data_IF_903783973790
#
_entry.id   IF_903783973790
#
_cell.length_a   1.000
_cell.length_b   1.000
_cell.length_c   1.000
_cell.angle_alpha   90.00
_cell.angle_beta   90.00
_cell.angle_gamma   90.00
#
_symmetry.space_group_name_H-M   'P 1'
#
loop_
_entity.id
_entity.type
_entity.pdbx_description
1 polymer ?
#
# COMPACT_ATOMS: atom_id res chain seq x y z
N UNK A 1 -1.51 -19.04 60.15
CA UNK A 1 -2.97 -18.73 59.12
C UNK A 1 -3.59 -18.46 59.19
N UNK A 2 -4.41 -17.12 58.42
CA UNK A 2 -4.29 -17.38 56.96
C UNK A 2 -3.75 -15.95 56.64
N UNK A 3 -2.25 -16.42 55.05
CA UNK A 3 -2.17 -15.48 54.25
C UNK A 3 -3.23 -14.63 53.89
N UNK A 4 -3.14 -13.22 53.67
CA UNK A 4 -3.70 -11.96 53.10
C UNK A 4 -3.25 -11.72 52.31
N UNK A 5 -2.92 -11.97 50.58
CA UNK A 5 -2.43 -11.82 49.45
C UNK A 5 -3.64 -11.00 48.54
N UNK A 6 -3.16 -9.94 48.42
CA UNK A 6 -3.35 -8.68 47.57
C UNK A 6 -2.67 -7.85 46.63
N UNK A 7 -1.95 -8.58 45.27
CA UNK A 7 -1.93 -7.57 44.42
C UNK A 7 -1.57 -6.56 44.08
N UNK A 8 -0.05 -6.19 43.59
CA UNK A 8 -0.26 -4.82 43.21
C UNK A 8 -0.70 -4.65 41.44
N UNK A 9 -1.10 -3.92 41.22
CA UNK A 9 -1.87 -3.67 40.01
C UNK A 9 -0.61 -2.76 39.49
N UNK A 10 -0.01 -3.20 38.56
CA UNK A 10 1.01 -2.92 37.47
C UNK A 10 0.29 -2.06 36.65
N UNK A 11 -0.09 -0.80 36.77
CA UNK A 11 -0.68 -0.23 35.54
C UNK A 11 0.33 -0.17 34.68
N UNK A 12 0.32 -1.48 33.49
CA UNK A 12 0.85 -0.96 32.26
C UNK A 12 0.46 0.35 31.46
N UNK A 13 1.31 1.47 31.29
CA UNK A 13 1.09 1.92 30.60
C UNK A 13 1.87 2.02 29.15
N UNK A 14 1.38 0.92 28.73
CA UNK A 14 1.57 1.02 27.19
C UNK A 14 1.10 2.17 25.82
N UNK A 15 2.54 3.18 26.32
CA UNK A 15 2.46 4.24 25.45
C UNK A 15 1.80 4.65 23.95
N UNK A 16 0.56 4.72 23.77
CA UNK A 16 0.33 5.06 22.49
C UNK A 16 1.14 5.70 21.37
N UNK A 17 1.71 4.65 20.39
CA UNK A 17 2.28 5.05 19.20
C UNK A 17 1.96 4.62 17.97
N UNK A 18 0.31 4.53 18.12
CA UNK A 18 -0.14 3.71 16.69
C UNK A 18 -1.53 4.51 16.07
N UNK A 19 -0.85 5.67 16.47
CA UNK A 19 -1.95 6.98 15.95
C UNK A 19 -1.61 7.70 14.59
N UNK A 20 -0.17 7.24 13.68
CA UNK A 20 0.38 7.52 12.92
C UNK A 20 -0.01 7.23 11.36
N UNK A 21 0.09 5.57 11.51
CA UNK A 21 -0.47 4.76 10.33
C UNK A 21 -1.39 4.73 10.01
N UNK A 22 -2.47 4.89 10.80
CA UNK A 22 -4.19 5.12 10.34
C UNK A 22 -4.60 5.78 9.25
N UNK A 23 -4.00 7.18 9.16
CA UNK A 23 -4.51 8.19 8.77
C UNK A 23 -4.49 8.36 7.04
N UNK A 24 -3.17 7.56 6.08
CA UNK A 24 -2.72 7.63 5.10
C UNK A 24 -3.36 6.44 4.43
N UNK A 25 -4.20 5.63 5.17
CA UNK A 25 -4.89 4.48 4.58
C UNK A 25 -6.28 4.57 3.77
N UNK A 26 -6.60 5.73 4.34
CA UNK A 26 -8.14 6.53 4.12
C UNK A 26 -9.03 6.93 3.16
N UNK A 27 -7.98 7.54 2.17
CA UNK A 27 -8.61 7.46 0.91
C UNK A 27 -8.69 6.53 -0.34
N UNK A 28 -7.05 5.91 0.08
CA UNK A 28 -7.25 4.16 -0.46
C UNK A 28 -8.35 3.63 -0.35
N UNK A 29 -8.34 3.23 1.15
CA UNK A 29 -9.24 2.46 1.65
C UNK A 29 -11.14 2.77 0.90
N UNK A 30 -10.91 3.81 1.05
CA UNK A 30 -12.59 4.33 0.38
C UNK A 30 -12.89 4.08 -1.01
N UNK A 31 -11.15 3.95 -1.54
CA UNK A 31 -11.47 4.20 -3.58
C UNK A 31 -12.03 3.13 -4.03
N UNK A 32 -12.39 2.74 -5.42
CA UNK A 32 -12.55 1.48 -5.91
C UNK A 32 -11.38 0.45 -6.32
N UNK A 33 -10.33 1.02 -5.71
CA UNK A 33 -8.80 0.32 -6.16
C UNK A 33 -8.77 -0.44 -4.57
N UNK A 34 -9.12 -0.38 -3.36
CA UNK A 34 -9.44 -0.77 -2.41
C UNK A 34 -8.71 -2.37 -2.20
N UNK A 35 -9.91 -3.52 -3.07
CA UNK A 35 -9.79 -4.55 -3.24
C UNK A 35 -8.73 -4.93 -4.04
N UNK A 36 -8.21 -3.85 -4.97
CA UNK A 36 -7.07 -4.51 -5.70
C UNK A 36 -4.97 -3.89 -5.24
N UNK A 37 -5.75 -2.94 -4.34
CA UNK A 37 -4.83 -3.25 -3.16
C UNK A 37 -4.32 -4.00 -2.05
N UNK A 38 -5.62 -4.36 -1.58
CA UNK A 38 -5.22 -5.37 -0.47
C UNK A 38 -4.53 -6.85 -1.23
N UNK A 39 -5.42 -6.87 -2.48
CA UNK A 39 -4.60 -8.32 -3.02
C UNK A 39 -3.55 -8.14 -3.45
N UNK A 40 -2.72 -6.86 -4.06
CA UNK A 40 -1.63 -6.72 -4.12
C UNK A 40 -0.90 -7.16 -2.66
N UNK A 41 -1.08 -6.63 -1.70
CA UNK A 41 -0.31 -6.62 -0.68
C UNK A 41 -0.14 -7.97 -0.12
N UNK A 42 -1.37 -8.81 -0.20
CA UNK A 42 -1.14 -10.52 -0.04
C UNK A 42 -0.61 -11.21 -0.64
N UNK A 43 -0.66 -11.13 -2.19
CA UNK A 43 -0.25 -12.09 -3.23
C UNK A 43 1.78 -11.72 -3.28
N UNK A 44 1.91 -10.67 -3.07
CA UNK A 44 3.43 -10.57 -2.76
C UNK A 44 3.50 -10.45 -1.21
N UNK A 45 3.13 -10.62 -0.25
CA UNK A 45 3.25 -11.00 0.77
C UNK A 45 4.04 -9.70 1.46
N UNK A 46 3.75 -8.62 1.19
CA UNK A 46 4.08 -7.35 1.17
C UNK A 46 3.82 -6.63 3.17
N UNK A 47 4.81 -6.54 3.52
CA UNK A 47 4.23 -5.33 4.85
C UNK A 47 3.99 -3.79 4.90
N UNK A 48 2.82 -2.88 4.82
CA UNK A 48 2.21 -2.11 5.44
C UNK A 48 3.35 -1.57 6.36
N UNK A 49 3.85 -0.39 5.60
CA UNK A 49 4.53 0.28 6.68
C UNK A 49 4.67 2.11 6.76
N UNK A 50 4.71 2.57 7.88
CA UNK A 50 4.62 4.09 7.63
C UNK A 50 5.42 4.62 6.03
N UNK A 51 4.97 5.67 5.82
CA UNK A 51 5.72 6.68 4.60
C UNK A 51 6.46 7.60 5.27
N UNK A 52 7.74 7.32 4.60
CA UNK A 52 8.73 8.19 5.18
C UNK A 52 8.52 9.82 5.34
N UNK A 53 7.84 10.39 4.20
CA UNK A 53 7.27 11.92 4.21
C UNK A 53 6.24 11.69 4.89
N UNK A 54 5.68 12.82 5.01
CA UNK A 54 3.81 12.91 5.22
C UNK A 54 3.32 12.85 3.93
N UNK A 55 3.23 11.94 2.73
CA UNK A 55 2.80 12.39 1.52
C UNK A 55 1.09 11.70 1.95
N UNK A 56 0.77 12.21 1.31
CA UNK A 56 -0.78 12.49 0.97
C UNK A 56 -1.87 11.89 1.71
N UNK A 57 -2.99 11.89 1.95
CA UNK A 57 -4.00 10.84 2.69
C UNK A 57 -4.56 9.89 1.62
N UNK A 58 -4.28 10.04 0.35
CA UNK A 58 -4.05 8.79 -0.91
C UNK A 58 -3.12 8.33 -0.93
N UNK A 59 -2.19 7.80 -0.26
CA UNK A 59 -1.28 7.18 -0.24
C UNK A 59 -0.96 5.80 0.96
N UNK A 60 -0.05 4.71 0.62
CA UNK A 60 -0.03 4.20 1.08
C UNK A 60 1.96 3.73 1.27
N UNK A 61 2.46 2.94 1.86
CA UNK A 61 3.48 2.45 1.37
C UNK A 61 3.85 1.11 2.03
N UNK A 62 4.93 0.44 1.21
CA UNK A 62 5.05 -1.22 1.56
C UNK A 62 6.45 -1.26 1.25
N UNK A 63 6.53 -2.65 2.39
CA UNK A 63 8.22 -3.06 1.60
C UNK A 63 8.14 -4.38 1.45
N UNK A 64 8.82 -4.87 0.77
CA UNK A 64 8.80 -6.41 0.38
C UNK A 64 10.19 -7.07 1.22
N UNK A 65 10.57 -7.30 1.97
CA UNK A 65 11.91 -8.64 2.30
C UNK A 65 11.65 -10.17 2.27
N UNK A 66 12.76 -11.21 1.79
CA UNK A 66 13.10 -10.08 0.53
C UNK A 66 12.89 -10.31 -0.22
N UNK A 67 12.50 -10.07 -1.83
CA UNK A 67 11.66 -9.10 -2.84
C UNK A 67 12.56 -8.75 -3.91
N UNK A 68 11.86 -8.71 -4.88
CA UNK A 68 12.51 -7.56 -6.14
C UNK A 68 11.23 -7.40 -6.67
N UNK A 69 11.56 -5.96 -7.69
CA UNK A 69 10.38 -5.17 -8.59
C UNK A 69 9.95 -6.44 -9.21
N UNK A 70 10.70 -7.71 -10.04
CA UNK A 70 10.16 -8.37 -10.85
C UNK A 70 9.19 -9.61 -10.26
N UNK A 71 9.35 -9.71 -9.04
CA UNK A 71 8.37 -10.50 -8.01
C UNK A 71 6.89 -9.65 -7.91
N UNK A 72 7.15 -8.31 -7.99
CA UNK A 72 5.89 -6.83 -7.51
C UNK A 72 5.49 -7.14 -9.25
N UNK A 73 6.13 -7.05 -10.11
CA UNK A 73 5.60 -7.11 -10.73
C UNK A 73 4.94 -8.23 -11.77
N UNK A 74 4.99 -9.58 -11.02
CA UNK A 74 4.29 -10.55 -11.54
C UNK A 74 3.13 -10.90 -10.92
N UNK A 75 3.46 -10.63 -9.68
CA UNK A 75 2.49 -10.28 -9.13
C UNK A 75 1.12 -9.49 -9.12
N UNK A 76 1.55 -8.16 -9.95
CA UNK A 76 0.49 -7.31 -10.44
C UNK A 76 -0.29 -7.70 -11.71
N UNK A 77 0.57 -8.41 -12.50
CA UNK A 77 0.40 -9.26 -14.12
C UNK A 77 -0.59 -10.61 -13.62
N UNK A 78 -0.65 -11.26 -12.39
CA UNK A 78 -1.25 -12.11 -12.05
C UNK A 78 -2.77 -11.12 -11.35
N UNK A 79 -2.56 -10.85 -10.43
CA UNK A 79 -4.33 -9.98 -10.53
C UNK A 79 -5.08 -9.32 -11.49
N UNK A 80 -3.82 -8.74 -12.89
CA UNK A 80 -4.28 -8.18 -14.16
C UNK A 80 -5.70 -9.20 -14.49
N UNK A 81 -5.00 -10.49 -14.58
CA UNK A 81 -5.52 -11.64 -15.33
C UNK A 81 -6.51 -11.46 -14.50
N UNK A 82 -6.37 -12.10 -13.21
CA UNK A 82 -7.67 -12.42 -12.30
C UNK A 82 -9.12 -11.51 -12.39
N UNK A 83 -8.81 -9.90 -12.44
CA UNK A 83 -9.69 -9.22 -12.29
C UNK A 83 -10.32 -9.11 -13.71
N UNK A 84 -9.91 -9.51 -14.71
CA UNK A 84 -10.32 -9.10 -16.41
C UNK A 84 -9.90 -8.02 -16.54
N UNK A 85 -10.73 -7.76 -17.48
CA UNK A 85 -10.97 -6.08 -18.62
C UNK A 85 -11.35 -5.42 -17.47
N UNK A 86 -11.44 -5.15 -16.08
CA UNK A 86 -12.22 -4.53 -15.34
C UNK A 86 -10.64 -3.68 -14.76
N UNK A 87 -9.48 -4.16 -14.60
CA UNK A 87 -8.22 -3.31 -14.75
C UNK A 87 -7.36 -3.69 -15.88
N UNK A 88 -7.19 -2.35 -15.75
CA UNK A 88 -6.14 -1.79 -17.20
C UNK A 88 -5.15 -1.13 -16.65
N UNK A 89 -4.13 -1.88 -17.25
CA UNK A 89 -2.28 -1.15 -16.98
C UNK A 89 -2.29 -0.44 -17.98
N UNK A 90 -1.65 0.84 -18.19
CA UNK A 90 -1.54 1.79 -18.89
C UNK A 90 0.15 1.93 -19.31
N UNK A 91 0.95 2.00 -18.58
CA UNK A 91 2.66 1.60 -18.79
C UNK A 91 3.48 1.56 -17.68
N UNK A 92 4.52 0.82 -17.92
CA UNK A 92 5.35 0.55 -17.02
C UNK A 92 6.63 1.64 -17.30
N UNK A 93 7.25 2.45 -16.72
CA UNK A 93 8.18 3.37 -16.50
C UNK A 93 9.06 3.74 -15.88
N UNK A 94 10.40 2.96 -15.97
CA UNK A 94 11.77 3.05 -15.32
C UNK A 94 12.94 4.26 -15.41
N UNK A 95 13.02 4.94 -14.09
CA UNK A 95 13.90 6.00 -14.69
C UNK A 95 14.77 6.31 -13.24
N UNK A 96 16.41 6.09 -12.99
CA UNK A 96 16.87 6.30 -11.87
C UNK A 96 16.87 5.21 -10.68
N UNK A 97 16.50 4.08 -11.37
CA UNK A 97 16.41 2.69 -10.04
C UNK A 97 15.02 2.79 -9.84
N UNK A 98 14.38 3.40 -10.01
CA UNK A 98 12.39 3.85 -9.63
C UNK A 98 11.81 3.32 -10.93
N UNK A 99 10.85 2.10 -10.76
CA UNK A 99 9.69 1.72 -11.52
C UNK A 99 8.46 2.04 -11.33
N UNK A 100 7.70 2.47 -12.51
CA UNK A 100 6.40 3.02 -12.19
C UNK A 100 5.32 2.58 -12.95
N UNK A 101 4.02 2.25 -12.83
CA UNK A 101 3.28 2.08 -13.42
C UNK A 101 2.00 2.33 -12.96
N UNK A 102 0.75 2.46 -13.87
CA UNK A 102 0.01 3.39 -13.38
C UNK A 102 -1.40 1.92 -14.10
N UNK A 103 -2.59 1.87 -13.11
CA UNK A 103 -3.71 1.12 -13.26
C UNK A 103 -4.68 1.55 -13.50
N UNK A 104 -5.84 1.45 -14.35
CA UNK A 104 -6.85 2.14 -14.64
C UNK A 104 -7.98 1.14 -14.50
N UNK A 105 -9.26 1.54 -14.08
CA UNK A 105 -10.24 0.75 -14.50
C UNK A 105 -10.89 0.91 -15.40
N UNK A 106 -11.52 0.01 -16.00
CA UNK A 106 -11.86 0.03 -17.43
C UNK A 106 -13.00 1.33 -17.79
N UNK A 107 -13.64 1.74 -16.94
CA UNK A 107 -14.78 2.93 -17.15
C UNK A 107 -13.70 4.21 -16.88
N UNK A 108 -12.42 4.08 -16.43
CA UNK A 108 -11.88 5.89 -16.12
C UNK A 108 -12.41 6.88 -16.02
N UNK A 109 -13.34 5.99 -15.01
CA UNK A 109 -14.54 7.35 -14.33
C UNK A 109 -13.76 7.88 -12.78
N UNK A 110 -13.32 6.66 -12.53
CA UNK A 110 -12.42 6.66 -11.05
C UNK A 110 -11.24 7.53 -10.63
N UNK A 111 -10.09 7.62 -11.61
CA UNK A 111 -9.04 7.65 -11.80
C UNK A 111 -8.28 6.64 -11.81
N UNK A 112 -7.25 6.97 -11.39
CA UNK A 112 -6.06 5.66 -11.01
C UNK A 112 -5.35 5.38 -10.19
N UNK A 113 -4.75 4.20 -9.81
CA UNK A 113 -4.03 3.87 -8.98
C UNK A 113 -2.46 4.01 -9.17
N UNK A 114 -2.04 4.97 -8.96
CA UNK A 114 -0.32 4.59 -9.01
C UNK A 114 0.80 4.21 -8.12
N UNK A 115 1.60 3.10 -8.55
CA UNK A 115 2.24 2.22 -8.15
C UNK A 115 3.84 2.65 -8.18
N UNK A 116 4.63 3.00 -7.27
CA UNK A 116 5.95 2.86 -7.89
C UNK A 116 6.77 1.74 -6.42
N UNK A 117 8.33 1.91 -7.31
CA UNK A 117 8.48 0.42 -6.62
C UNK A 117 10.36 1.11 -7.03
N UNK A 118 11.08 0.67 -5.89
CA UNK A 118 12.38 0.65 -6.03
C UNK A 118 13.22 -0.29 -5.29
N UNK A 119 14.08 -0.52 -5.80
CA UNK A 119 15.12 -1.50 -5.02
C UNK A 119 16.33 -1.10 -4.38
N UNK A 120 16.37 -0.31 -3.16
CA UNK A 120 17.27 0.47 -2.52
C UNK A 120 18.90 -0.58 -2.30
N UNK A 121 18.30 -1.82 -2.07
CA UNK A 121 19.71 -3.00 -2.12
C UNK A 121 19.00 -3.93 -1.14
N UNK A 122 19.52 -5.08 -0.91
CA UNK A 122 19.76 -6.11 0.34
C UNK A 122 18.25 -7.06 -0.51
N UNK A 123 18.07 -7.27 -1.00
CA UNK A 123 16.54 -7.97 -1.87
C UNK A 123 15.70 -7.25 -1.16
N UNK A 124 15.44 -6.10 -1.18
CA UNK A 124 14.28 -5.44 0.04
C UNK A 124 13.64 -4.64 -2.07
N UNK A 125 12.42 -4.50 -1.50
CA UNK A 125 11.53 -3.54 -2.42
C UNK A 125 10.81 -2.62 -1.96
N UNK A 126 10.85 -1.41 -2.10
CA UNK A 126 10.51 -0.16 -1.62
C UNK A 126 9.37 0.03 -2.39
N UNK A 127 7.68 -0.13 -1.91
CA UNK A 127 7.11 0.57 -2.19
C UNK A 127 5.91 1.14 -2.46
N UNK A 128 5.71 2.40 -3.26
CA UNK A 128 4.71 3.53 -2.71
C UNK A 128 2.84 2.72 -3.48
N UNK A 129 2.14 3.34 -2.50
CA UNK A 129 0.31 2.91 -3.78
C UNK A 129 -0.09 4.19 -3.48
N UNK A 130 -0.48 5.22 -4.49
CA UNK A 130 -0.94 6.47 -4.03
C UNK A 130 -2.38 6.25 -5.68
N UNK A 131 -3.26 6.85 -4.53
CA UNK A 131 -4.61 6.71 -5.02
C UNK A 131 -5.08 8.18 -6.08
N UNK A 132 -4.79 8.39 -7.20
CA UNK A 132 -4.80 10.12 -7.77
C UNK A 132 -6.70 9.93 -8.50
N UNK A 133 -7.20 10.56 -7.71
CA UNK A 133 -8.70 11.23 -8.16
C UNK A 133 -8.65 11.66 -9.57
N UNK A 134 -9.73 11.62 -10.65
CA UNK A 134 -9.95 12.00 -11.81
C UNK A 134 -10.06 13.39 -11.48
N UNK A 135 -9.69 14.73 -11.92
CA UNK A 135 -9.78 16.12 -11.28
C UNK A 135 -11.34 15.77 -12.99
N UNK A 136 -12.41 16.38 -12.16
CA UNK A 136 -13.25 16.50 -13.40
C UNK A 136 -12.81 18.25 -13.56
N UNK A 137 -11.98 17.80 -15.33
CA UNK A 137 -11.89 19.11 -16.17
C UNK A 137 -13.00 19.55 -15.80
N UNK A 138 -13.49 20.59 -15.32
CA UNK A 138 -14.72 21.85 -15.58
C UNK A 138 -15.31 21.82 -17.32
N UNK A 139 -16.53 21.99 -17.38
CA UNK A 139 -17.09 22.46 -18.53
C UNK A 139 -16.35 24.03 -18.85
#
# INVERSE_FOLDING_TARGET
>A
MPLLSSLSRTVVWWSCLVSGVAFAQGDIDRSPFAPVVQHLIDEVHAGIVPCDLVVDRATLCFTLAPGSVALVAEGLEAMLLEYGGALVRTSWRSANGVHHVELLLDDDLWGALEVWLSEPGDRTVSGLLKYVTRRRSGP
#
